data_IF_523288665215
#
_entry.id   IF_523288665215
#
_cell.length_a   1.000
_cell.length_b   1.000
_cell.length_c   1.000
_cell.angle_alpha   90.00
_cell.angle_beta   90.00
_cell.angle_gamma   90.00
#
_symmetry.space_group_name_H-M   'P 1'
#
loop_
_entity.id
_entity.type
_entity.pdbx_description
1 polymer ?
#
# COMPACT_ATOMS: atom_id res chain seq x y z
N UNK A 1 14.35 -27.30 54.43
CA UNK A 1 15.49 -26.81 53.36
C UNK A 1 14.46 -26.21 52.29
N UNK A 2 14.24 -24.93 51.79
CA UNK A 2 13.43 -24.61 50.70
C UNK A 2 14.89 -23.64 50.07
N UNK A 3 14.49 -23.95 48.81
CA UNK A 3 15.28 -23.88 47.61
C UNK A 3 15.01 -22.21 46.90
N UNK A 4 15.71 -21.21 47.07
CA UNK A 4 15.50 -19.74 46.73
C UNK A 4 15.70 -19.90 45.30
N UNK A 5 15.01 -19.97 44.54
CA UNK A 5 14.71 -20.10 42.95
C UNK A 5 14.79 -18.21 42.97
N UNK A 6 16.21 -18.27 41.91
CA UNK A 6 16.53 -16.80 41.64
C UNK A 6 15.80 -16.06 41.24
N UNK A 7 14.80 -15.18 41.36
CA UNK A 7 14.04 -14.39 40.76
C UNK A 7 14.40 -13.22 40.02
N UNK A 8 16.04 -13.10 39.99
CA UNK A 8 16.36 -11.79 38.89
C UNK A 8 16.52 -12.43 37.43
N UNK A 9 16.33 -13.28 37.02
CA UNK A 9 16.19 -13.77 35.49
C UNK A 9 15.13 -13.68 34.92
N UNK A 10 14.05 -14.06 36.48
CA UNK A 10 12.90 -13.60 35.47
C UNK A 10 12.67 -11.90 35.21
N UNK A 11 13.09 -11.34 36.07
CA UNK A 11 12.74 -9.62 36.16
C UNK A 11 13.32 -9.02 35.04
N UNK A 12 14.63 -9.72 34.48
CA UNK A 12 15.64 -9.23 33.51
C UNK A 12 15.03 -9.61 31.94
N UNK A 13 14.37 -10.89 32.22
CA UNK A 13 13.46 -11.25 30.50
C UNK A 13 12.19 -10.49 30.73
N UNK A 14 11.67 -9.82 31.60
CA UNK A 14 10.28 -9.23 31.34
C UNK A 14 10.77 -7.61 31.49
N UNK A 15 11.76 -7.29 31.92
CA UNK A 15 12.41 -6.23 31.49
C UNK A 15 12.90 -6.00 29.96
N UNK A 16 13.16 -6.92 29.74
CA UNK A 16 14.06 -6.71 28.26
C UNK A 16 12.89 -6.77 27.52
N UNK A 17 11.43 -7.71 27.66
CA UNK A 17 10.51 -7.91 26.82
C UNK A 17 10.00 -6.40 26.79
N UNK A 18 9.40 -5.83 27.88
CA UNK A 18 9.05 -4.61 28.45
C UNK A 18 9.92 -3.36 27.47
N UNK A 19 10.66 -3.61 27.05
CA UNK A 19 12.09 -2.33 26.58
C UNK A 19 11.70 -2.32 25.35
N UNK A 20 11.77 -3.81 24.75
CA UNK A 20 11.23 -4.00 23.29
C UNK A 20 9.92 -3.98 23.02
N UNK A 21 9.01 -4.17 23.87
CA UNK A 21 7.37 -3.77 23.67
C UNK A 21 7.82 -2.41 23.67
N UNK A 22 8.44 -1.35 24.29
CA UNK A 22 8.55 -0.05 24.70
C UNK A 22 8.83 0.50 23.88
N UNK A 23 9.93 0.02 23.08
CA UNK A 23 10.53 0.46 21.94
C UNK A 23 9.89 0.35 20.70
N UNK A 24 8.82 -0.66 20.51
CA UNK A 24 7.97 -0.78 19.55
C UNK A 24 6.73 -0.06 19.94
N UNK A 25 6.31 0.08 20.65
CA UNK A 25 5.40 1.43 20.97
C UNK A 25 6.21 2.85 21.04
N UNK A 26 6.85 2.97 21.22
CA UNK A 26 7.59 4.48 20.70
C UNK A 26 7.49 4.78 19.59
N UNK A 27 7.40 3.94 18.44
CA UNK A 27 8.02 4.04 17.05
C UNK A 27 6.67 4.50 16.28
N UNK A 28 5.67 5.19 16.27
CA UNK A 28 4.71 6.35 15.70
C UNK A 28 4.30 7.19 16.56
N UNK A 29 4.34 8.46 16.47
CA UNK A 29 3.95 9.86 16.36
C UNK A 29 2.86 9.62 16.06
N UNK A 30 1.42 9.86 16.69
CA UNK A 30 -0.16 9.66 15.86
C UNK A 30 0.14 10.63 14.89
N UNK A 31 -0.47 9.93 13.41
CA UNK A 31 -0.72 10.90 12.12
C UNK A 31 -0.67 12.44 12.33
N UNK A 32 -1.74 12.47 13.35
CA UNK A 32 -2.28 14.01 13.82
C UNK A 32 -1.20 14.93 15.16
N UNK A 33 -0.41 13.91 15.48
CA UNK A 33 -0.04 14.54 16.39
C UNK A 33 1.86 15.14 16.13
N UNK A 34 1.85 15.24 14.25
CA UNK A 34 3.15 15.42 13.78
C UNK A 34 3.14 16.48 13.91
N UNK A 35 4.24 17.07 13.41
CA UNK A 35 4.56 18.41 13.10
C UNK A 35 5.31 18.73 11.40
N UNK A 36 5.25 20.08 11.00
CA UNK A 36 5.81 20.14 9.84
C UNK A 36 4.78 21.35 8.72
N UNK A 37 4.29 21.03 7.62
CA UNK A 37 3.49 21.47 6.63
C UNK A 37 2.42 20.22 5.98
N UNK A 38 1.62 20.89 5.24
CA UNK A 38 0.52 20.01 4.27
C UNK A 38 0.49 21.13 3.46
N UNK A 39 0.04 20.56 2.23
CA UNK A 39 -0.48 21.56 1.21
C UNK A 39 -1.75 20.98 1.38
N UNK A 40 -2.36 22.11 1.62
CA UNK A 40 -4.04 22.07 1.46
C UNK A 40 -5.05 22.76 0.79
N UNK A 41 -5.78 22.66 -0.31
CA UNK A 41 -6.50 23.73 -1.49
C UNK A 41 -5.71 24.76 -1.69
N UNK A 42 -4.76 24.59 -2.28
CA UNK A 42 -3.43 25.40 -2.82
C UNK A 42 -2.83 25.92 -1.81
N UNK A 43 -2.33 25.98 -0.58
CA UNK A 43 -2.03 26.79 0.12
C UNK A 43 -1.03 25.77 1.57
N UNK A 44 -0.04 25.77 1.77
CA UNK A 44 0.67 25.37 2.71
C UNK A 44 0.51 25.92 4.02
N UNK A 45 0.08 25.08 4.75
CA UNK A 45 -0.57 24.83 6.32
C UNK A 45 0.17 24.29 7.34
N UNK A 46 0.08 24.73 8.22
CA UNK A 46 0.64 23.68 9.58
C UNK A 46 -0.05 22.75 9.82
N UNK A 47 0.57 21.34 9.57
CA UNK A 47 -0.03 20.01 10.18
C UNK A 47 -0.91 19.77 11.18
N UNK A 48 -1.01 20.95 12.21
CA UNK A 48 -2.05 20.53 13.15
C UNK A 48 -3.61 21.59 12.54
N UNK A 49 -3.09 22.15 11.27
CA UNK A 49 -4.17 23.14 11.10
C UNK A 49 -4.99 22.26 9.72
N UNK A 50 -4.82 21.41 9.20
CA UNK A 50 -5.09 20.38 8.23
C UNK A 50 -6.43 19.57 8.71
N UNK A 51 -7.36 20.55 9.20
CA UNK A 51 -8.59 19.62 9.25
C UNK A 51 -9.74 19.82 8.56
N UNK A 52 -10.81 18.83 8.77
CA UNK A 52 -11.98 18.73 8.07
C UNK A 52 -13.13 18.98 9.47
N UNK A 53 -14.28 18.98 8.67
CA UNK A 53 -15.52 19.04 9.69
C UNK A 53 -15.62 17.99 10.21
N UNK A 54 -16.79 17.09 11.09
CA UNK A 54 -17.08 16.18 11.18
C UNK A 54 -18.27 15.58 10.51
N UNK A 55 -19.33 16.71 9.86
CA UNK A 55 -20.17 16.72 9.02
C UNK A 55 -19.60 16.69 7.53
N UNK A 56 -18.44 15.82 7.30
CA UNK A 56 -17.64 15.70 5.90
C UNK A 56 -18.25 14.56 4.99
N UNK A 57 -18.58 14.64 4.38
CA UNK A 57 -19.37 13.68 2.95
C UNK A 57 -18.44 12.65 2.48
N UNK A 58 -16.75 12.67 2.61
CA UNK A 58 -15.99 12.12 1.89
C UNK A 58 -15.76 11.31 3.12
N UNK A 59 -16.26 11.38 4.91
CA UNK A 59 -15.72 10.61 5.89
C UNK A 59 -17.05 9.66 5.87
N UNK A 60 -18.49 10.42 6.05
CA UNK A 60 -19.78 9.68 6.16
C UNK A 60 -19.93 8.88 4.49
N UNK A 61 -20.12 9.22 3.25
CA UNK A 61 -19.62 8.47 2.06
C UNK A 61 -18.95 7.67 1.07
N UNK A 62 -17.67 7.70 2.11
CA UNK A 62 -16.53 7.54 1.10
C UNK A 62 -16.07 8.26 -0.35
N UNK A 63 -16.78 9.26 -0.18
CA UNK A 63 -16.19 9.74 -1.31
C UNK A 63 -14.98 10.93 -1.68
N UNK A 64 -14.14 9.80 -1.38
CA UNK A 64 -12.97 9.98 -1.94
C UNK A 64 -11.23 8.98 -2.37
N UNK A 65 -10.91 10.13 -3.33
CA UNK A 65 -9.83 9.11 -3.59
C UNK A 65 -8.64 9.27 -3.11
N UNK A 66 -7.31 8.34 -3.49
CA UNK A 66 -6.21 8.95 -2.56
C UNK A 66 -5.06 8.02 -3.26
N UNK A 67 -4.01 8.99 -3.54
CA UNK A 67 -2.74 8.09 -3.87
C UNK A 67 -1.32 7.75 -2.74
N UNK A 68 -1.11 7.08 -2.88
CA UNK A 68 0.44 6.61 -2.16
C UNK A 68 1.38 6.61 -3.14
N UNK A 69 2.48 7.36 -2.39
CA UNK A 69 3.66 7.58 -3.72
C UNK A 69 5.14 7.15 -2.80
N UNK A 70 6.33 6.55 -3.00
CA UNK A 70 7.49 5.96 -1.81
C UNK A 70 8.64 7.84 -2.65
N UNK A 71 8.89 8.18 -1.79
CA UNK A 71 10.12 9.03 -1.95
C UNK A 71 11.03 8.18 -1.71
N UNK A 72 12.05 8.59 -3.18
CA UNK A 72 13.53 7.42 -2.93
C UNK A 72 14.45 8.88 -2.73
N UNK A 73 15.49 8.99 -2.04
CA UNK A 73 16.31 9.98 -2.22
C UNK A 73 16.35 11.14 -2.25
N UNK A 74 14.99 11.63 -2.02
CA UNK A 74 14.54 13.07 -2.25
C UNK A 74 12.93 13.26 -3.72
N UNK A 75 13.01 11.79 -4.39
CA UNK A 75 12.88 12.14 -5.30
C UNK A 75 11.37 11.30 -5.52
N UNK A 76 10.19 11.40 -5.84
CA UNK A 76 8.80 10.98 -5.77
C UNK A 76 8.92 10.16 -7.05
N UNK A 77 8.84 8.62 -6.77
CA UNK A 77 9.11 7.58 -7.87
C UNK A 77 7.57 7.70 -8.86
N UNK A 78 7.63 7.66 -10.09
CA UNK A 78 6.56 7.87 -10.92
C UNK A 78 5.50 8.83 -10.41
N UNK A 79 5.80 9.52 -10.27
CA UNK A 79 4.80 11.45 -9.78
C UNK A 79 3.72 10.90 -10.99
N UNK A 80 4.39 11.43 -12.04
CA UNK A 80 2.80 11.46 -12.95
C UNK A 80 2.06 10.47 -13.39
N UNK A 81 2.26 9.40 -13.50
CA UNK A 81 1.73 8.22 -13.39
C UNK A 81 0.54 7.63 -12.19
N UNK A 82 1.08 8.17 -11.02
CA UNK A 82 0.15 8.54 -9.71
C UNK A 82 -0.97 9.59 -10.08
N UNK A 83 -0.15 10.45 -10.43
CA UNK A 83 -1.01 11.80 -10.21
C UNK A 83 -2.45 12.00 -11.64
N UNK A 84 -2.05 10.65 -12.60
CA UNK A 84 -2.87 10.11 -13.79
C UNK A 84 -4.06 9.48 -13.14
N UNK A 85 -3.35 8.54 -12.31
CA UNK A 85 -4.58 7.74 -11.62
C UNK A 85 -5.27 8.62 -10.90
N UNK A 86 -4.68 9.16 -9.64
CA UNK A 86 -5.47 9.88 -9.44
C UNK A 86 -6.64 10.50 -9.95
N UNK A 87 -6.70 11.45 -10.56
CA UNK A 87 -7.22 12.14 -11.42
C UNK A 87 -8.25 10.99 -12.24
N UNK A 88 -7.58 10.19 -12.53
CA UNK A 88 -8.94 8.68 -13.42
C UNK A 88 -9.85 8.20 -11.98
N UNK A 89 -9.22 8.36 -11.18
CA UNK A 89 -10.05 7.70 -9.79
C UNK A 89 -11.04 9.05 -9.76
N UNK A 90 -10.75 9.80 -9.31
CA UNK A 90 -11.34 11.44 -8.88
C UNK A 90 -12.66 11.15 -9.94
N UNK A 91 -12.23 11.13 -11.33
CA UNK A 91 -13.18 11.21 -12.61
C UNK A 91 -14.64 10.08 -12.25
N UNK A 92 -13.91 8.90 -12.63
CA UNK A 92 -15.05 7.77 -12.27
C UNK A 92 -15.36 7.98 -10.98
N UNK A 93 -15.27 8.38 -9.98
CA UNK A 93 -16.23 8.71 -8.79
C UNK A 93 -16.97 10.09 -9.01
N UNK A 94 -17.19 10.74 -10.16
CA UNK A 94 -17.74 11.71 -10.58
C UNK A 94 -17.37 13.34 -9.83
N UNK A 95 -15.99 12.93 -9.64
CA UNK A 95 -15.54 14.45 -8.32
C UNK A 95 -14.69 15.07 -10.31
N UNK A 96 -14.74 16.43 -10.16
CA UNK A 96 -14.53 17.54 -10.98
C UNK A 96 -13.13 18.19 -9.80
N UNK A 97 -11.58 17.73 -10.49
CA UNK A 97 -10.82 18.14 -9.48
C UNK A 97 -10.51 19.76 -9.72
N UNK A 98 -10.84 20.58 -8.79
CA UNK A 98 -9.87 22.19 -9.42
C UNK A 98 -9.16 22.46 -9.27
N UNK A 99 -7.85 21.31 -9.65
CA UNK A 99 -6.73 21.53 -9.67
C UNK A 99 -6.36 20.66 -11.11
N UNK A 100 -5.32 21.45 -11.97
CA UNK A 100 -4.42 20.47 -12.79
C UNK A 100 -3.27 19.41 -12.51
N UNK A 101 -3.06 18.31 -13.38
CA UNK A 101 -2.27 17.71 -12.88
C UNK A 101 -0.71 17.92 -12.50
N UNK A 102 -0.50 18.66 -13.04
CA UNK A 102 0.82 20.16 -13.00
C UNK A 102 0.75 20.74 -12.25
N UNK A 103 -0.54 20.95 -11.26
CA UNK A 103 -0.40 21.98 -10.27
C UNK A 103 0.06 20.77 -9.02
N UNK A 104 -1.03 19.54 -9.11
CA UNK A 104 -1.02 18.38 -7.99
C UNK A 104 0.32 18.68 -8.19
N UNK A 105 1.26 17.62 -9.03
CA UNK A 105 2.80 17.49 -9.25
C UNK A 105 3.47 18.45 -9.31
N UNK A 106 3.42 19.81 -8.67
CA UNK A 106 4.50 21.05 -8.25
C UNK A 106 4.12 21.13 -7.04
N UNK A 107 2.75 20.73 -6.31
CA UNK A 107 2.72 20.74 -4.96
C UNK A 107 3.07 19.26 -4.26
N UNK A 108 2.89 18.49 -4.83
CA UNK A 108 3.61 16.98 -4.59
C UNK A 108 5.14 17.07 -4.30
N UNK A 109 5.75 17.71 -5.41
CA UNK A 109 7.39 17.76 -5.33
C UNK A 109 7.79 19.22 -4.28
N UNK A 110 7.02 20.03 -4.28
CA UNK A 110 7.22 21.38 -3.06
C UNK A 110 7.03 20.83 -1.80
N UNK A 111 6.10 20.04 -1.49
CA UNK A 111 5.68 19.25 -0.09
C UNK A 111 7.11 18.65 0.66
N UNK A 112 7.12 17.79 -0.43
CA UNK A 112 8.35 16.84 0.32
C UNK A 112 9.37 17.73 0.19
N UNK A 113 9.89 19.04 -0.97
CA UNK A 113 11.77 19.78 -0.48
C UNK A 113 11.05 20.51 1.00
N UNK A 114 9.91 21.06 1.13
CA UNK A 114 9.66 21.71 2.32
C UNK A 114 9.91 21.15 3.77
N UNK A 115 9.58 19.54 3.87
CA UNK A 115 9.26 18.76 4.88
C UNK A 115 10.75 18.17 4.77
N UNK A 116 11.60 18.11 3.59
CA UNK A 116 12.64 17.75 3.80
C UNK A 116 12.82 15.80 3.41
N UNK A 117 11.83 15.43 3.12
CA UNK A 117 11.47 14.00 3.10
C UNK A 117 12.63 13.31 1.97
N UNK A 118 13.53 12.72 2.53
CA UNK A 118 14.80 11.69 1.54
C UNK A 118 13.96 10.62 1.52
N UNK A 119 13.63 9.47 2.11
CA UNK A 119 13.01 8.60 2.15
C UNK A 119 11.82 8.02 2.72
N UNK A 120 10.33 8.49 1.87
CA UNK A 120 9.29 8.63 2.71
C UNK A 120 8.22 8.20 1.85
N UNK A 121 6.86 8.63 2.14
CA UNK A 121 5.73 8.42 1.48
C UNK A 121 4.79 9.95 1.26
N UNK A 122 4.24 9.58 0.23
CA UNK A 122 3.32 11.21 0.07
C UNK A 122 1.90 10.75 -0.67
N UNK A 123 0.95 11.12 0.38
CA UNK A 123 -0.30 10.96 0.15
C UNK A 123 -1.27 12.22 -0.34
N UNK A 124 -1.70 11.67 -1.74
CA UNK A 124 -2.49 13.48 -2.55
C UNK A 124 -3.65 12.07 -1.64
N UNK A 125 -5.24 13.45 -1.27
CA UNK A 125 -6.40 13.10 -1.33
C UNK A 125 -7.44 13.88 -1.79
N UNK A 126 -7.87 13.58 -2.39
CA UNK A 126 -9.19 14.33 -2.65
C UNK A 126 -10.93 13.84 -2.38
N UNK A 127 -11.19 15.11 -1.88
CA UNK A 127 -12.34 14.46 -1.55
C UNK A 127 -13.56 15.51 -1.40
N UNK A 128 -15.22 15.15 -1.22
CA UNK A 128 -16.15 16.29 -1.27
C UNK A 128 -16.10 16.47 0.25
N UNK A 129 -16.29 17.78 0.02
CA UNK A 129 -16.67 18.28 1.31
C UNK A 129 -18.03 18.50 2.27
N UNK A 130 -18.43 19.28 3.19
CA UNK A 130 -19.54 19.11 3.94
C UNK A 130 -20.34 20.37 3.84
N UNK A 131 -20.98 20.84 2.70
CA UNK A 131 -21.73 21.62 2.64
C UNK A 131 -23.41 20.93 2.09
N UNK A 132 -23.39 19.54 2.16
CA UNK A 132 -24.47 18.92 1.79
C UNK A 132 -24.32 17.72 2.68
N UNK A 133 -25.06 17.00 3.32
CA UNK A 133 -24.66 15.31 3.85
C UNK A 133 -26.39 15.00 3.34
N UNK A 134 -26.24 14.89 2.00
CA UNK A 134 -26.92 13.86 1.57
C UNK A 134 -26.64 12.97 0.94
N UNK A 135 -26.98 11.84 0.48
CA UNK A 135 -26.80 11.15 -0.97
C UNK A 135 -26.17 11.91 -2.18
N UNK A 136 -26.64 12.53 -2.75
CA UNK A 136 -26.53 13.40 -3.72
C UNK A 136 -25.59 14.83 -2.83
N UNK A 137 -24.59 14.82 -3.72
CA UNK A 137 -23.19 15.74 -2.64
C UNK A 137 -23.01 16.93 -4.26
N UNK A 138 -23.36 17.09 -4.96
CA UNK A 138 -23.33 17.40 -6.44
C UNK A 138 -22.54 18.76 -6.17
N UNK A 139 -22.95 19.62 -5.12
CA UNK A 139 -22.95 20.96 -4.56
C UNK A 139 -21.76 21.03 -4.10
N UNK A 140 -21.16 19.80 -3.30
CA UNK A 140 -20.52 20.38 -2.54
C UNK A 140 -18.80 20.42 -3.19
N UNK A 141 -18.18 21.35 -2.11
CA UNK A 141 -16.58 21.70 -2.90
C UNK A 141 -16.46 20.45 -2.66
N UNK A 142 -15.30 20.74 -4.09
CA UNK A 142 -14.04 19.57 -3.80
C UNK A 142 -12.77 20.17 -3.29
N UNK A 143 -11.97 19.29 -2.07
CA UNK A 143 -11.10 19.45 -1.75
C UNK A 143 -9.94 18.76 -2.28
N UNK A 144 -8.36 19.17 -1.73
CA UNK A 144 -7.58 18.48 -1.83
C UNK A 144 -6.45 18.43 -0.97
N UNK A 145 -5.70 17.56 -0.19
CA UNK A 145 -4.58 17.43 0.52
C UNK A 145 -3.66 16.86 0.14
N UNK A 146 -2.20 17.10 0.10
CA UNK A 146 -0.93 16.44 -0.02
C UNK A 146 -0.32 16.61 1.04
N UNK A 147 0.08 15.18 1.84
CA UNK A 147 0.64 15.18 3.15
C UNK A 147 1.99 14.27 2.41
N UNK A 148 3.24 14.62 3.44
CA UNK A 148 4.20 13.48 3.11
C UNK A 148 5.26 13.87 4.33
N UNK A 149 5.60 12.15 4.66
CA UNK A 149 6.76 12.05 6.10
C UNK A 149 7.66 11.21 5.57
N UNK A 150 8.64 10.95 6.65
CA UNK A 150 9.36 9.92 6.60
C UNK A 150 8.79 8.66 6.84
N UNK A 151 9.05 7.85 5.69
CA UNK A 151 8.50 6.27 6.00
C UNK A 151 9.67 5.36 5.61
N UNK A 152 9.93 4.61 6.84
CA UNK A 152 11.06 3.09 6.32
C UNK A 152 10.04 2.25 5.83
N UNK A 153 10.75 1.47 5.92
CA UNK A 153 10.12 -0.26 5.11
C UNK A 153 8.53 -1.09 5.93
N UNK A 154 7.55 -0.90 4.74
CA UNK A 154 6.40 -1.31 5.14
C UNK A 154 6.44 -2.42 5.90
N UNK A 155 7.36 -3.48 5.22
CA UNK A 155 7.64 -4.69 6.30
C UNK A 155 8.87 -4.49 7.05
N UNK A 156 8.84 -5.36 8.01
CA UNK A 156 9.98 -5.91 8.67
C UNK A 156 11.14 -6.27 7.87
N UNK A 157 11.98 -5.62 7.88
CA UNK A 157 13.55 -6.13 7.09
C UNK A 157 13.98 -7.62 7.07
N UNK A 158 13.46 -8.63 8.34
CA UNK A 158 13.73 -9.52 8.84
C UNK A 158 12.68 -10.34 7.80
N UNK A 159 11.35 -10.12 7.66
CA UNK A 159 10.29 -10.53 7.17
C UNK A 159 10.59 -10.39 5.59
N UNK A 160 10.86 -9.50 5.14
CA UNK A 160 11.60 -9.58 4.09
C UNK A 160 12.33 -10.39 3.31
N UNK A 161 13.18 -10.63 4.51
CA UNK A 161 14.46 -11.78 3.92
C UNK A 161 13.51 -12.68 3.63
N UNK A 162 12.85 -13.44 4.83
CA UNK A 162 12.21 -15.26 4.61
C UNK A 162 11.35 -15.03 4.40
N UNK A 163 10.59 -13.67 3.90
CA UNK A 163 9.04 -13.84 3.14
C UNK A 163 8.45 -13.97 4.31
N UNK A 164 7.12 -12.86 4.06
CA UNK A 164 5.88 -13.24 4.32
C UNK A 164 5.02 -14.15 4.75
N UNK A 165 3.94 -13.92 5.53
CA UNK A 165 3.27 -15.03 5.54
C UNK A 165 1.67 -14.46 5.58
N UNK A 166 0.52 -14.93 4.34
CA UNK A 166 -0.92 -14.31 4.22
C UNK A 166 -1.68 -15.51 4.57
N UNK A 167 -3.15 -14.81 5.19
CA UNK A 167 -4.12 -15.86 5.27
C UNK A 167 -4.93 -15.44 4.01
N UNK A 168 -5.97 -16.07 4.05
CA UNK A 168 -7.03 -16.34 2.51
C UNK A 168 -7.97 -15.74 2.95
N UNK A 169 -8.39 -14.31 2.68
CA UNK A 169 -9.56 -13.61 3.50
C UNK A 169 -10.80 -14.31 3.13
N UNK A 170 -11.65 -13.81 4.46
CA UNK A 170 -13.11 -14.49 3.91
C UNK A 170 -13.87 -13.55 3.31
N UNK A 171 -13.45 -11.93 3.17
CA UNK A 171 -13.98 -11.08 1.91
C UNK A 171 -13.34 -11.12 0.72
N UNK A 172 -14.08 -10.95 0.01
CA UNK A 172 -13.84 -10.93 -1.88
C UNK A 172 -13.28 -9.82 -2.27
N UNK A 173 -12.78 -9.46 -3.15
CA UNK A 173 -13.43 -8.31 -4.12
C UNK A 173 -14.36 -7.95 -4.93
N UNK A 174 -15.15 -7.25 -5.05
CA UNK A 174 -16.12 -6.54 -5.33
C UNK A 174 -16.06 -7.17 -7.02
N UNK A 175 -17.43 -7.74 -7.69
CA UNK A 175 -17.53 -7.71 -8.76
C UNK A 175 -17.63 -6.31 -9.83
N UNK A 176 -17.14 -6.36 -11.08
CA UNK A 176 -17.23 -5.16 -11.96
C UNK A 176 -18.39 -4.73 -11.78
N UNK A 177 -18.92 -3.65 -12.03
CA UNK A 177 -20.09 -3.23 -12.15
C UNK A 177 -20.90 -3.00 -10.60
N UNK A 178 -20.23 -3.69 -10.31
CA UNK A 178 -20.80 -3.33 -8.56
C UNK A 178 -20.16 -2.05 -7.53
N UNK A 179 -19.13 -1.40 -7.95
CA UNK A 179 -18.29 -0.43 -7.24
C UNK A 179 -17.03 0.18 -8.69
N UNK A 180 -16.88 1.12 -8.41
CA UNK A 180 -15.82 1.43 -9.33
C UNK A 180 -14.34 1.01 -8.72
N UNK A 181 -14.36 -0.47 -9.33
CA UNK A 181 -13.22 -1.24 -8.44
C UNK A 181 -11.97 -0.98 -9.07
N UNK A 182 -11.73 -0.54 -10.16
CA UNK A 182 -10.65 0.37 -11.19
C UNK A 182 -9.99 1.65 -10.96
N UNK A 183 -10.61 2.24 -9.56
CA UNK A 183 -9.72 3.07 -8.77
C UNK A 183 -9.47 3.26 -7.50
N UNK A 184 -8.76 4.01 -7.13
CA UNK A 184 -8.33 4.12 -5.37
C UNK A 184 -9.04 4.81 -4.59
N UNK A 185 -10.35 4.38 -4.62
CA UNK A 185 -11.47 5.09 -3.78
C UNK A 185 -11.29 4.78 -2.41
N UNK A 186 -11.52 5.21 -1.80
CA UNK A 186 -11.15 5.33 -0.18
C UNK A 186 -12.35 3.82 0.50
N UNK A 187 -13.48 3.77 -0.32
CA UNK A 187 -14.43 2.98 0.07
C UNK A 187 -14.31 1.41 -0.02
N UNK A 188 -13.17 1.01 -1.30
CA UNK A 188 -12.63 -0.05 -1.62
C UNK A 188 -12.02 -0.57 -0.82
N UNK A 189 -10.95 0.20 0.32
CA UNK A 189 -10.59 -0.06 1.14
C UNK A 189 -11.07 -0.39 2.65
N UNK A 190 -12.15 -1.12 2.99
CA UNK A 190 -13.08 -1.48 3.90
C UNK A 190 -12.70 -2.59 4.09
N UNK A 191 -13.22 -3.43 3.28
CA UNK A 191 -12.79 -4.81 3.17
C UNK A 191 -11.34 -4.94 2.80
N UNK A 192 -10.34 -4.41 2.40
CA UNK A 192 -8.93 -4.41 3.08
C UNK A 192 -8.56 -4.48 4.60
N UNK A 193 -9.10 -3.43 5.24
CA UNK A 193 -8.77 -3.42 6.51
C UNK A 193 -9.16 -4.73 7.25
N UNK A 194 -10.83 -4.49 6.99
CA UNK A 194 -11.32 -6.21 7.69
C UNK A 194 -10.41 -7.14 7.59
N UNK A 195 -10.20 -8.03 6.17
CA UNK A 195 -9.18 -8.64 5.73
C UNK A 195 -7.68 -9.11 6.66
N UNK A 196 -7.36 -7.67 6.82
CA UNK A 196 -6.00 -7.44 7.30
C UNK A 196 -6.17 -7.69 9.09
N UNK A 197 -7.18 -7.19 9.46
CA UNK A 197 -7.22 -7.16 10.72
C UNK A 197 -7.63 -8.88 11.03
N UNK A 198 -8.26 -9.49 10.59
CA UNK A 198 -8.74 -10.96 10.81
C UNK A 198 -7.10 -11.87 10.32
N UNK A 199 -6.61 -11.76 8.94
CA UNK A 199 -5.33 -12.17 9.05
C UNK A 199 -4.48 -11.41 10.65
N UNK A 200 -3.87 -10.71 10.94
CA UNK A 200 -3.08 -9.99 12.03
C UNK A 200 -3.56 -11.10 13.20
N UNK A 201 -4.93 -11.27 13.66
CA UNK A 201 -5.65 -11.95 14.65
C UNK A 201 -5.21 -13.28 14.74
N UNK A 202 -4.98 -14.03 13.49
CA UNK A 202 -4.50 -15.38 13.18
C UNK A 202 -2.76 -15.63 13.25
N UNK A 203 -2.05 -14.17 13.54
CA UNK A 203 -0.80 -14.59 13.24
C UNK A 203 -0.36 -14.38 11.99
N UNK A 204 -1.13 -14.02 10.76
CA UNK A 204 -0.43 -13.40 9.41
C UNK A 204 -0.24 -12.37 9.32
N UNK A 205 0.90 -11.97 8.21
CA UNK A 205 1.28 -11.03 8.28
C UNK A 205 0.28 -9.76 7.04
N UNK A 206 -0.26 -10.35 6.01
CA UNK A 206 -1.60 -9.92 5.75
C UNK A 206 -2.07 -10.98 5.17
N UNK A 207 -3.20 -10.60 3.97
CA UNK A 207 -4.06 -11.46 3.32
C UNK A 207 -4.29 -11.32 1.60
N UNK A 208 -4.69 -12.10 1.30
CA UNK A 208 -4.84 -13.03 -0.28
C UNK A 208 -6.33 -12.65 -0.19
N UNK A 209 -6.32 -11.77 -1.13
CA UNK A 209 -7.95 -11.58 -1.22
C UNK A 209 -8.62 -12.49 -2.88
N UNK A 210 -9.58 -13.07 -2.97
CA UNK A 210 -9.78 -14.03 -3.93
C UNK A 210 -11.22 -12.52 -5.04
N UNK A 211 -11.64 -12.55 -5.72
CA UNK A 211 -12.22 -12.07 -6.58
C UNK A 211 -13.71 -12.66 -6.47
N UNK A 212 -14.49 -11.86 -7.20
CA UNK A 212 -16.05 -12.47 -6.63
C UNK A 212 -16.42 -13.65 -7.66
N UNK A 213 -15.73 -14.16 -8.41
CA UNK A 213 -15.62 -16.07 -9.36
C UNK A 213 -15.05 -16.88 -8.08
N UNK A 214 -13.61 -16.06 -6.99
CA UNK A 214 -13.36 -17.05 -6.50
C UNK A 214 -12.08 -17.34 -6.79
N UNK A 215 -11.66 -16.28 -7.98
CA UNK A 215 -10.22 -16.73 -8.31
C UNK A 215 -8.96 -15.58 -7.18
N UNK A 216 -7.76 -15.92 -7.85
CA UNK A 216 -7.08 -15.34 -7.05
C UNK A 216 -6.99 -13.90 -7.65
N UNK A 217 -7.38 -12.64 -6.62
CA UNK A 217 -7.14 -11.00 -7.05
C UNK A 217 -5.27 -10.49 -6.39
N UNK A 218 -5.51 -10.56 -5.44
CA UNK A 218 -5.07 -9.42 -5.01
C UNK A 218 -4.28 -9.60 -3.33
N UNK A 219 -3.42 -8.86 -2.58
CA UNK A 219 -3.30 -8.94 -0.91
C UNK A 219 -3.77 -7.49 -0.75
N UNK A 220 -4.26 -7.18 0.33
CA UNK A 220 -5.52 -5.98 1.09
C UNK A 220 -4.17 -4.51 0.28
N UNK A 221 -3.34 -4.49 0.12
CA UNK A 221 -2.67 -3.47 -0.44
C UNK A 221 -1.46 -3.29 -1.27
N UNK A 222 -1.59 -4.60 -2.01
CA UNK A 222 -0.23 -4.90 -3.34
C UNK A 222 -0.77 -6.20 -4.28
N UNK A 223 -0.16 -6.15 -5.36
CA UNK A 223 -0.56 -7.13 -6.36
C UNK A 223 0.24 -8.36 -5.97
N UNK A 224 -0.04 -9.28 -6.64
CA UNK A 224 0.62 -11.18 -6.19
C UNK A 224 1.28 -11.11 -7.74
N UNK A 225 2.26 -11.92 -7.58
CA UNK A 225 2.97 -12.59 -8.46
C UNK A 225 3.08 -14.10 -7.94
N UNK A 226 2.89 -15.21 -9.05
CA UNK A 226 3.70 -16.78 -8.66
C UNK A 226 4.89 -17.01 -9.56
N UNK A 227 5.49 -17.69 -9.09
CA UNK A 227 6.46 -18.45 -10.17
C UNK A 227 6.30 -19.79 -10.16
N UNK A 228 6.42 -20.69 -11.01
CA UNK A 228 6.09 -22.01 -11.55
C UNK A 228 7.88 -22.35 -11.32
N UNK A 229 7.93 -23.91 -11.58
CA UNK A 229 9.26 -24.63 -11.53
C UNK A 229 9.96 -24.43 -12.92
N UNK A 230 9.21 -24.16 -13.96
CA UNK A 230 10.12 -23.42 -15.37
C UNK A 230 10.61 -22.36 -15.26
N UNK A 231 10.17 -21.58 -14.05
CA UNK A 231 10.68 -20.33 -14.24
C UNK A 231 9.90 -18.75 -15.04
N UNK A 232 8.72 -19.29 -15.42
CA UNK A 232 7.55 -18.51 -15.69
C UNK A 232 7.06 -17.59 -13.95
N UNK A 233 6.74 -16.41 -14.97
CA UNK A 233 5.72 -15.59 -13.78
C UNK A 233 4.58 -15.98 -14.58
N UNK A 234 3.59 -16.12 -13.55
CA UNK A 234 2.03 -15.97 -13.17
C UNK A 234 1.77 -14.88 -12.65
N UNK A 235 0.55 -13.72 -12.83
CA UNK A 235 0.02 -12.76 -12.12
C UNK A 235 -1.48 -12.81 -12.72
N UNK A 236 -2.17 -12.30 -11.81
CA UNK A 236 -3.84 -12.56 -11.74
C UNK A 236 -4.31 -11.02 -13.10
N UNK A 237 -5.04 -11.05 -13.50
CA UNK A 237 -5.71 -10.01 -14.67
C UNK A 237 -6.14 -9.00 -13.48
N UNK A 238 -5.84 -7.37 -14.28
CA UNK A 238 -6.61 -6.70 -12.99
C UNK A 238 -8.15 -6.21 -13.47
N UNK A 239 -8.86 -7.15 -13.55
CA UNK A 239 -10.32 -6.89 -13.79
C UNK A 239 -11.52 -6.74 -12.62
N UNK A 240 -11.24 -6.93 -11.46
CA UNK A 240 -11.99 -6.62 -10.39
C UNK A 240 -11.13 -5.75 -9.42
N UNK A 241 -9.67 -5.40 -9.04
CA UNK A 241 -8.46 -5.01 -8.08
C UNK A 241 -7.42 -3.83 -9.15
N UNK A 242 -6.97 -3.08 -8.43
CA UNK A 242 -6.11 -2.12 -9.18
C UNK A 242 -5.25 -2.80 -9.77
N UNK A 243 -4.79 -2.30 -10.69
CA UNK A 243 -3.57 -2.46 -11.87
C UNK A 243 -2.33 -1.65 -11.41
N UNK A 244 -1.49 -2.48 -10.48
CA UNK A 244 -0.38 -1.90 -9.88
C UNK A 244 0.42 -0.88 -10.46
N UNK A 245 0.69 0.79 -9.84
CA UNK A 245 1.96 0.84 -10.91
C UNK A 245 3.28 0.06 -10.63
N UNK A 246 3.64 -0.08 -9.45
CA UNK A 246 4.53 -1.21 -9.04
C UNK A 246 4.46 -2.69 -10.04
N UNK A 247 3.32 -3.26 -10.01
CA UNK A 247 3.46 -4.37 -10.56
C UNK A 247 3.84 -3.89 -12.15
N UNK A 248 3.10 -3.00 -13.01
CA UNK A 248 3.68 -2.90 -13.92
C UNK A 248 4.80 -2.62 -14.55
N UNK A 249 5.70 -2.04 -13.45
CA UNK A 249 7.16 -1.38 -13.31
C UNK A 249 7.95 -2.70 -13.45
N UNK A 250 7.23 -4.04 -12.55
CA UNK A 250 8.05 -4.88 -11.86
C UNK A 250 8.06 -5.81 -13.33
N UNK A 251 6.54 -6.16 -13.92
CA UNK A 251 6.58 -6.73 -15.82
C UNK A 251 7.62 -6.07 -16.37
N UNK A 252 7.93 -4.62 -16.45
CA UNK A 252 8.80 -4.29 -18.04
C UNK A 252 10.24 -4.77 -16.91
N UNK A 253 10.43 -4.76 -15.54
CA UNK A 253 12.01 -5.53 -15.07
C UNK A 253 12.24 -7.51 -15.74
N UNK A 254 11.35 -7.71 -15.55
CA UNK A 254 10.88 -9.15 -15.80
C UNK A 254 11.17 -9.16 -17.25
N UNK A 255 10.38 -8.57 -18.20
CA UNK A 255 10.52 -8.62 -19.62
C UNK A 255 11.77 -8.66 -19.59
N UNK A 256 12.40 -7.65 -19.59
CA UNK A 256 14.09 -6.81 -19.82
C UNK A 256 15.01 -7.78 -19.54
N UNK A 257 14.41 -8.66 -18.35
CA UNK A 257 15.56 -9.80 -18.33
C UNK A 257 15.22 -11.45 -18.99
N UNK A 258 14.14 -11.13 -20.01
CA UNK A 258 14.07 -12.74 -20.51
C UNK A 258 12.75 -13.22 -19.92
N UNK A 259 12.32 -12.73 -18.99
CA UNK A 259 11.66 -13.72 -17.91
C UNK A 259 10.13 -13.63 -18.72
N UNK A 260 9.67 -15.33 -18.83
CA UNK A 260 8.21 -15.25 -19.54
C UNK A 260 7.05 -14.93 -18.24
N UNK A 261 6.05 -14.27 -18.78
CA UNK A 261 5.39 -13.73 -17.71
C UNK A 261 3.70 -14.02 -18.37
N UNK A 262 2.81 -14.31 -18.00
CA UNK A 262 1.58 -14.63 -18.30
C UNK A 262 0.42 -13.72 -17.24
N UNK A 263 -0.35 -13.44 -17.41
CA UNK A 263 -1.33 -12.47 -16.70
C UNK A 263 -2.85 -12.92 -17.44
N UNK A 264 -3.32 -13.81 -16.26
CA UNK A 264 -4.66 -14.94 -16.27
C UNK A 264 -5.31 -14.45 -15.25
N UNK A 265 -6.06 -15.75 -15.19
CA UNK A 265 -7.10 -15.49 -13.64
C UNK A 265 -6.13 -17.50 -13.38
N UNK A 266 -5.86 -17.50 -11.98
CA UNK A 266 -5.43 -17.64 -11.62
C UNK A 266 -6.35 -18.86 -9.97
N UNK A 267 -6.65 -19.99 -9.94
CA UNK A 267 -7.79 -20.77 -8.87
C UNK A 267 -6.54 -20.55 -7.56
N UNK A 268 -7.27 -20.68 -6.54
CA UNK A 268 -6.52 -20.86 -5.29
C UNK A 268 -5.94 -22.35 -5.17
N UNK A 269 -6.49 -23.58 -5.67
CA UNK A 269 -6.18 -24.78 -5.86
C UNK A 269 -4.87 -24.91 -6.62
N UNK A 270 -4.68 -24.17 -7.62
CA UNK A 270 -3.38 -23.77 -8.15
C UNK A 270 -2.38 -24.11 -7.48
N UNK A 271 -2.12 -23.01 -6.32
CA UNK A 271 -0.68 -22.71 -5.39
C UNK A 271 -0.07 -23.56 -5.17
N UNK A 272 -0.96 -24.84 -5.61
CA UNK A 272 0.58 -26.34 -5.21
C UNK A 272 1.62 -26.22 -6.15
N UNK A 273 1.35 -25.79 -7.67
CA UNK A 273 2.23 -26.24 -8.43
C UNK A 273 3.25 -25.03 -8.66
N UNK A 274 3.08 -24.18 -7.68
CA UNK A 274 3.85 -22.47 -7.64
C UNK A 274 5.32 -22.79 -6.66
N UNK A 275 6.33 -22.87 -7.10
CA UNK A 275 7.26 -22.58 -5.82
C UNK A 275 8.23 -21.34 -5.71
N UNK A 276 7.77 -20.39 -5.86
CA UNK A 276 7.89 -19.46 -5.48
C UNK A 276 6.14 -18.08 -5.61
N UNK A 277 6.48 -17.19 -4.91
CA UNK A 277 5.38 -16.04 -4.57
C UNK A 277 6.03 -14.90 -3.71
N UNK A 278 5.20 -13.43 -4.81
CA UNK A 278 5.68 -12.37 -3.92
C UNK A 278 4.89 -11.48 -4.22
N UNK A 279 4.60 -9.86 -3.78
CA UNK A 279 4.30 -8.99 -3.85
C UNK A 279 4.66 -7.99 -4.21
N UNK A 280 3.55 -6.82 -5.15
CA UNK A 280 4.73 -5.78 -5.34
C UNK A 280 3.43 -4.76 -5.32
N UNK A 281 4.00 -3.41 -4.38
CA UNK A 281 3.27 -2.07 -4.19
C UNK A 281 4.17 -1.41 -4.12
N UNK A 282 3.11 0.05 -3.86
CA UNK A 282 4.38 1.30 -3.72
C UNK A 282 4.70 0.98 -1.95
N UNK A 283 3.87 0.71 -1.26
CA UNK A 283 4.72 0.24 0.11
C UNK A 283 5.23 -1.04 0.31
N UNK A 284 4.67 -1.93 0.22
CA UNK A 284 5.27 -3.35 -0.39
C UNK A 284 6.99 -3.55 -0.99
N UNK A 285 6.94 -2.96 -2.15
CA UNK A 285 7.89 -2.34 -3.32
C UNK A 285 8.17 -3.82 -3.86
N UNK A 286 8.94 -4.84 -3.29
CA UNK A 286 8.90 -5.89 -4.19
C UNK A 286 9.25 -7.07 -3.10
N UNK A 287 7.99 -7.78 -2.32
CA UNK A 287 7.85 -8.64 -1.12
C UNK A 287 7.71 -10.16 -1.05
N UNK A 288 8.59 -10.66 -1.00
CA UNK A 288 8.39 -12.70 -1.11
C UNK A 288 7.27 -12.78 -0.16
N UNK A 289 6.58 -14.01 -0.46
CA UNK A 289 5.67 -14.77 0.01
C UNK A 289 6.17 -15.71 0.51
N UNK A 290 6.18 -16.72 1.84
CA UNK A 290 7.00 -17.47 2.11
C UNK A 290 5.75 -18.63 2.36
N UNK A 291 4.26 -18.03 2.70
CA UNK A 291 3.43 -19.07 3.05
C UNK A 291 2.63 -18.33 2.89
N UNK A 292 0.94 -19.36 1.81
CA UNK A 292 -0.21 -18.76 2.11
C UNK A 292 -0.82 -19.90 2.51
N UNK A 293 -2.22 -19.69 3.85
CA UNK A 293 -2.90 -20.51 4.16
C UNK A 293 -1.57 -21.72 4.46
N UNK A 294 -1.73 -22.90 3.81
CA UNK A 294 -1.37 -24.43 3.83
C UNK A 294 0.13 -24.49 2.78
N UNK A 295 -0.05 -23.53 1.84
CA UNK A 295 1.06 -23.63 0.56
C UNK A 295 2.29 -22.65 1.05
N UNK A 296 3.07 -23.52 0.88
CA UNK A 296 4.43 -22.92 0.95
C UNK A 296 5.75 -22.60 -0.15
N UNK A 297 6.16 -21.46 0.00
CA UNK A 297 6.40 -21.46 -1.36
C UNK A 297 8.42 -20.87 -1.22
N UNK A 298 9.43 -20.79 -1.35
CA UNK A 298 10.87 -20.29 -1.67
C UNK A 298 10.95 -19.13 -1.84
N UNK A 299 12.01 -18.33 -1.28
CA UNK A 299 12.48 -17.41 -1.45
C UNK A 299 13.91 -17.61 -2.54
N UNK A 300 13.37 -17.12 -3.88
CA UNK A 300 14.42 -17.94 -4.53
C UNK A 300 15.26 -16.78 -5.70
N UNK A 301 16.02 -16.88 -6.13
CA UNK A 301 17.12 -16.14 -6.41
C UNK A 301 16.52 -14.75 -7.35
N UNK A 302 15.66 -15.41 -8.39
CA UNK A 302 14.63 -14.67 -9.46
C UNK A 302 13.46 -13.64 -8.31
N UNK A 303 13.57 -13.81 -7.41
CA UNK A 303 12.38 -12.75 -6.77
C UNK A 303 13.80 -11.94 -5.93
N UNK A 304 14.31 -12.35 -5.48
CA UNK A 304 15.48 -11.24 -5.18
C UNK A 304 16.20 -10.49 -6.30
N UNK A 305 16.71 -11.06 -7.33
CA UNK A 305 17.03 -10.20 -8.39
C UNK A 305 15.95 -9.37 -8.90
N UNK A 306 15.03 -9.64 -9.14
CA UNK A 306 13.93 -8.76 -9.34
C UNK A 306 13.50 -7.34 -8.04
N UNK A 307 13.86 -8.04 -6.78
CA UNK A 307 14.18 -6.95 -5.64
C UNK A 307 15.16 -6.39 -5.98
N UNK A 308 16.17 -6.25 -6.11
CA UNK A 308 17.38 -5.90 -6.48
C UNK A 308 17.23 -4.71 -7.49
N UNK A 309 16.52 -5.03 -8.94
CA UNK A 309 17.00 -4.65 -9.66
C UNK A 309 15.75 -3.56 -9.61
N UNK A 310 14.15 -3.59 -9.15
CA UNK A 310 13.56 -2.83 -8.58
C UNK A 310 13.59 -1.46 -7.61
N UNK A 311 14.76 -1.94 -6.46
CA UNK A 311 15.87 -1.11 -5.94
C UNK A 311 16.66 0.01 -6.68
N UNK A 312 17.58 -0.91 -7.73
CA UNK A 312 18.43 0.35 -8.55
C UNK A 312 17.04 1.15 -9.18
N UNK A 313 16.00 0.15 -10.24
CA UNK A 313 15.17 1.47 -10.85
C UNK A 313 14.76 2.92 -9.87
N UNK A 314 14.11 2.84 -8.63
CA UNK A 314 13.54 3.70 -8.17
C UNK A 314 14.69 4.74 -7.37
N UNK A 315 15.90 4.36 -7.22
CA UNK A 315 16.95 5.35 -6.98
C UNK A 315 18.45 5.82 -8.34
N UNK A 316 17.30 5.55 -9.02
CA UNK A 316 18.19 5.93 -10.30
C UNK A 316 17.76 7.65 -10.21
N UNK A 317 18.82 8.54 -10.08
CA UNK A 317 18.22 9.67 -10.70
C UNK A 317 17.98 10.05 -11.96
N UNK A 318 16.94 10.49 -12.30
CA UNK A 318 16.10 10.80 -13.03
C UNK A 318 17.50 12.04 -14.20
N UNK A 319 18.15 11.79 -14.94
CA UNK A 319 18.90 12.49 -15.72
C UNK A 319 18.26 13.87 -15.59
N UNK A 320 18.62 14.84 -15.67
CA UNK A 320 18.18 16.15 -15.76
C UNK A 320 18.45 16.40 -17.12
#
# INVERSE_FOLDING_TARGET
MVSYIDLSYRYIYFFINKKSIYLHLMESIPYDKRSGKIWFNGKTVDWADANIHILNHGLHYASCVFEGERVYDGEIFKLEEHTERLFYSAKRMGISVPYTQEEVNKACKNIVHIQKVMNGYVRPLIWRGSEMMAISAQKNKIHVAIATWEWGSYFDPKLKLNGIKLDISSWRKPAPNTIPWDTKAAGLYMINTLSKHEAEEKGFTDSLMLDHEGNIAEATGANIFFKDDTGELHTPIPDSFLDGITRRAVIKIAKSKGVKITERKIRPDEMKDFVGCFLTGTAAEVTPVAKISEYNFKVCDLITDLNKSYQSLVRKKTAA
#
